data_IF_821604464147
#
_entry.id   IF_821604464147
#
_cell.length_a   1.000
_cell.length_b   1.000
_cell.length_c   1.000
_cell.angle_alpha   90.00
_cell.angle_beta   90.00
_cell.angle_gamma   90.00
#
_symmetry.space_group_name_H-M   'P 1'
#
loop_
_entity.id
_entity.type
_entity.pdbx_description
1 polymer ?
#
# COMPACT_ATOMS: atom_id res chain seq x y z
N UNK A 1 11.47 -17.22 27.30
CA UNK A 1 10.42 -16.25 27.32
C UNK A 1 11.06 -15.02 26.17
N UNK A 2 10.18 -15.45 25.13
CA UNK A 2 9.87 -14.45 24.14
C UNK A 2 9.34 -13.19 24.39
N UNK A 3 10.09 -12.26 24.54
CA UNK A 3 9.36 -10.91 24.51
C UNK A 3 9.32 -10.31 22.72
N UNK A 4 7.68 -10.57 23.01
CA UNK A 4 7.05 -9.49 21.49
C UNK A 4 7.59 -8.32 21.87
N UNK A 5 8.09 -7.75 20.69
CA UNK A 5 8.15 -6.64 20.13
C UNK A 5 6.82 -5.82 20.07
N UNK A 6 6.65 -4.79 21.18
CA UNK A 6 5.57 -4.08 21.14
C UNK A 6 5.50 -3.11 20.23
N UNK A 7 4.77 -2.28 19.62
CA UNK A 7 4.44 -1.34 18.73
C UNK A 7 3.69 -0.18 19.53
N UNK A 8 3.80 1.26 19.41
CA UNK A 8 2.91 1.85 19.34
C UNK A 8 2.30 1.99 17.90
N UNK A 9 0.61 2.56 17.63
CA UNK A 9 -0.21 2.36 16.83
C UNK A 9 -0.03 4.14 16.67
N UNK A 10 0.10 4.82 15.59
CA UNK A 10 0.26 6.05 15.07
C UNK A 10 -1.25 6.76 15.13
N UNK A 11 -1.98 6.02 15.01
CA UNK A 11 -3.76 6.97 15.47
C UNK A 11 -3.89 6.73 16.48
N UNK A 12 -4.02 5.63 17.45
CA UNK A 12 -4.77 5.76 18.94
C UNK A 12 -3.50 5.53 20.02
N UNK A 13 -2.44 5.54 19.82
CA UNK A 13 -1.35 5.44 21.18
C UNK A 13 -0.97 4.06 21.41
N UNK A 14 -1.92 3.27 21.53
CA UNK A 14 -2.09 2.10 21.93
C UNK A 14 -0.79 0.95 21.28
N UNK A 15 -0.30 0.77 22.04
CA UNK A 15 1.18 -0.76 22.07
C UNK A 15 0.24 -2.02 21.38
N UNK A 16 0.87 -2.18 20.48
CA UNK A 16 0.21 -3.68 19.77
C UNK A 16 1.39 -4.54 19.38
N UNK A 17 1.12 -5.79 19.38
CA UNK A 17 1.98 -6.76 18.50
C UNK A 17 1.79 -7.14 17.38
N UNK A 18 3.00 -6.46 16.64
CA UNK A 18 3.05 -6.73 14.85
C UNK A 18 3.20 -8.20 14.17
N UNK A 19 3.81 -8.93 15.30
CA UNK A 19 4.15 -10.49 14.93
C UNK A 19 2.85 -11.19 14.95
N UNK A 20 1.77 -10.72 15.59
CA UNK A 20 0.86 -11.82 16.09
C UNK A 20 -0.33 -10.54 15.05
N UNK A 21 -0.09 -9.56 14.30
CA UNK A 21 -0.77 -8.77 13.09
C UNK A 21 0.14 -8.95 11.98
N UNK A 22 0.89 -8.99 11.21
CA UNK A 22 1.47 -9.20 10.30
C UNK A 22 0.40 -8.19 9.61
N UNK A 23 0.19 -6.70 9.46
CA UNK A 23 -0.55 -6.40 8.28
C UNK A 23 0.08 -6.43 6.98
N UNK A 24 0.44 -7.77 6.90
CA UNK A 24 0.98 -8.41 5.55
C UNK A 24 -0.05 -8.57 4.49
N UNK A 25 -0.53 -7.24 4.00
CA UNK A 25 -1.40 -7.06 2.90
C UNK A 25 -0.48 -7.60 1.52
N UNK A 26 -0.66 -8.40 1.16
CA UNK A 26 0.35 -9.39 -0.22
C UNK A 26 0.63 -8.70 -1.31
N UNK A 27 1.92 -8.63 -1.21
CA UNK A 27 3.07 -7.55 -1.93
C UNK A 27 3.33 -6.26 -0.84
N UNK A 28 5.05 -6.70 -0.63
CA UNK A 28 6.00 -5.77 -0.33
C UNK A 28 5.39 -4.76 1.70
N UNK A 29 6.36 -6.00 2.35
CA UNK A 29 6.82 -5.33 3.42
C UNK A 29 6.08 -3.70 3.62
N UNK A 30 5.17 -3.95 4.44
CA UNK A 30 4.33 -2.78 5.04
C UNK A 30 4.95 -2.63 6.45
N UNK A 31 5.76 -1.84 6.76
CA UNK A 31 6.30 -1.12 8.23
C UNK A 31 5.33 -0.31 8.55
N UNK A 32 3.66 -0.20 8.44
CA UNK A 32 2.37 0.47 9.15
C UNK A 32 2.56 0.07 10.75
N UNK A 33 2.80 1.32 11.35
CA UNK A 33 2.56 1.17 12.86
C UNK A 33 1.30 1.65 13.12
N UNK A 34 0.06 1.21 12.65
CA UNK A 34 -0.94 1.24 12.73
C UNK A 34 -1.90 -0.24 13.14
N UNK A 35 -2.20 -0.32 14.78
CA UNK A 35 -2.78 -1.41 14.94
C UNK A 35 -4.67 -1.87 14.28
N UNK A 36 -4.83 -3.06 14.28
CA UNK A 36 -6.25 -3.68 13.90
C UNK A 36 -7.52 -2.74 13.60
N UNK A 37 -7.68 -2.35 15.07
CA UNK A 37 -9.01 -1.45 15.04
C UNK A 37 -8.72 -0.09 14.53
N UNK A 38 -7.56 0.47 14.31
CA UNK A 38 -7.47 1.67 13.40
C UNK A 38 -7.36 1.82 11.88
N UNK A 39 -6.59 -0.05 11.51
CA UNK A 39 -6.13 0.16 10.11
C UNK A 39 -7.94 0.85 9.01
N UNK A 40 -8.60 -0.27 9.29
CA UNK A 40 -10.11 0.97 8.31
C UNK A 40 -10.15 2.28 8.96
N UNK A 41 -10.05 2.89 9.68
CA UNK A 41 -9.96 4.44 9.66
C UNK A 41 -8.61 5.18 8.82
N UNK A 42 -7.73 4.50 9.32
CA UNK A 42 -6.58 4.99 8.72
C UNK A 42 -6.72 4.71 7.16
N UNK A 43 -7.07 3.84 6.36
CA UNK A 43 -7.04 3.55 5.30
C UNK A 43 -7.70 3.94 4.41
N UNK A 44 -9.18 4.65 5.35
CA UNK A 44 -10.48 5.17 5.10
C UNK A 44 -9.65 7.09 4.38
N UNK A 45 -9.18 7.34 5.31
CA UNK A 45 -8.46 8.91 5.52
C UNK A 45 -7.49 8.77 4.93
N UNK A 46 -6.40 7.82 4.59
CA UNK A 46 -5.02 8.52 3.94
C UNK A 46 -5.19 7.48 2.49
N UNK A 47 -5.71 6.41 2.54
CA UNK A 47 -5.58 5.36 1.60
C UNK A 47 -5.95 6.28 0.22
N UNK A 48 -5.68 6.25 -1.19
CA UNK A 48 -5.81 6.43 -2.49
C UNK A 48 -6.61 5.79 -3.21
N UNK A 49 -7.62 6.17 -4.08
CA UNK A 49 -8.66 5.02 -4.94
C UNK A 49 -7.56 4.44 -5.85
N UNK A 50 -7.63 3.06 -6.06
CA UNK A 50 -7.52 2.03 -7.17
C UNK A 50 -8.07 2.02 -8.06
N UNK A 51 -7.44 2.47 -9.77
CA UNK A 51 -8.49 3.04 -10.68
C UNK A 51 -9.22 1.70 -11.11
N UNK A 52 -8.97 0.66 -10.51
CA UNK A 52 -9.35 -0.79 -11.38
C UNK A 52 -10.28 -1.94 -10.23
N UNK A 53 -9.96 -1.42 -9.10
CA UNK A 53 -10.73 -2.30 -8.09
C UNK A 53 -11.54 -1.06 -7.31
N UNK A 54 -11.97 0.30 -7.48
CA UNK A 54 -12.38 1.03 -6.50
C UNK A 54 -11.71 1.01 -5.30
N UNK A 55 -11.05 -0.28 -4.67
CA UNK A 55 -10.83 0.00 -3.57
C UNK A 55 -9.46 0.88 -2.84
N UNK A 56 -9.53 0.90 -1.43
CA UNK A 56 -8.38 1.69 -1.30
C UNK A 56 -7.01 1.17 -1.12
N UNK A 57 -5.71 2.07 -2.09
CA UNK A 57 -4.34 1.43 -1.96
C UNK A 57 -4.27 2.11 -0.72
N UNK A 58 -3.50 1.09 0.30
CA UNK A 58 -2.93 1.52 1.36
C UNK A 58 -1.81 2.35 1.30
N UNK A 59 -1.61 3.84 2.39
CA UNK A 59 -0.23 4.65 2.28
C UNK A 59 0.67 3.35 2.31
N UNK A 60 2.30 4.06 1.77
CA UNK A 60 2.87 3.26 2.37
C UNK A 60 3.50 1.90 1.47
N UNK A 61 2.71 1.31 0.46
CA UNK A 61 3.02 0.27 -0.17
C UNK A 61 3.37 0.56 -2.02
N UNK A 62 4.14 -0.76 -1.88
CA UNK A 62 3.52 -0.45 -3.86
C UNK A 62 2.84 -0.73 -4.62
N UNK A 63 2.56 0.10 -5.47
CA UNK A 63 1.34 0.63 -6.38
C UNK A 63 2.00 0.37 -7.90
N UNK A 64 1.25 0.22 -8.45
CA UNK A 64 1.20 -0.17 -10.17
C UNK A 64 0.86 1.65 -10.75
N UNK A 65 1.52 2.02 -11.65
CA UNK A 65 1.59 3.44 -11.93
C UNK A 65 1.00 3.20 -13.63
N UNK A 66 0.28 3.72 -14.18
CA UNK A 66 -0.30 3.95 -15.65
C UNK A 66 -0.58 5.26 -15.84
N UNK A 67 -0.08 5.17 -17.48
CA UNK A 67 -0.67 6.60 -17.88
C UNK A 67 -1.87 6.80 -18.44
N UNK A 68 -2.67 7.77 -17.86
CA UNK A 68 -4.25 8.14 -18.63
C UNK A 68 -3.93 9.12 -19.87
N UNK A 69 -5.03 8.58 -20.44
CA UNK A 69 -5.31 9.30 -21.85
C UNK A 69 -4.63 10.98 -22.16
N UNK A 70 -4.61 11.34 -20.79
CA UNK A 70 -3.98 13.02 -20.98
C UNK A 70 -2.44 13.16 -20.32
N UNK A 71 -1.94 11.90 -20.31
CA UNK A 71 -0.80 11.60 -19.54
C UNK A 71 -0.37 11.69 -18.24
N UNK A 72 -1.57 12.07 -17.45
CA UNK A 72 -1.52 11.82 -15.96
C UNK A 72 -1.28 10.59 -15.52
N UNK A 73 -0.69 10.37 -13.89
CA UNK A 73 -0.28 9.15 -13.72
C UNK A 73 -1.71 8.58 -12.56
N UNK A 74 -2.31 7.57 -13.07
CA UNK A 74 -3.22 6.66 -12.31
C UNK A 74 -2.15 5.65 -11.56
N UNK A 75 -2.66 4.81 -9.98
CA UNK A 75 -2.18 5.04 -9.87
C UNK A 75 -3.57 3.43 -9.41
N UNK A 76 -2.65 2.10 -9.06
CA UNK A 76 -3.61 0.48 -8.92
C UNK A 76 -2.88 -0.03 -7.73
N UNK A 77 -3.56 -1.09 -7.57
CA UNK A 77 -2.81 -2.15 -6.60
C UNK A 77 -1.49 -3.22 -7.36
N UNK A 78 -0.97 -3.41 -6.70
CA UNK A 78 0.01 -4.49 -7.30
C UNK A 78 -0.32 -5.78 -7.34
N UNK A 79 -1.30 -6.18 -7.86
CA UNK A 79 -2.01 -7.20 -7.44
C UNK A 79 -2.38 -7.86 -9.00
N UNK A 80 -2.41 -9.06 -8.99
CA UNK A 80 -2.70 -9.97 -10.46
C UNK A 80 -4.65 -9.38 -10.91
N UNK A 81 -5.09 -9.11 -10.07
CA UNK A 81 -6.24 -8.54 -10.36
C UNK A 81 -6.78 -6.92 -10.76
N UNK A 82 -5.75 -6.34 -9.96
CA UNK A 82 -5.43 -4.76 -10.24
C UNK A 82 -4.62 -4.83 -11.22
N UNK A 83 -3.70 -5.00 -11.79
CA UNK A 83 -2.47 -5.23 -12.56
C UNK A 83 -2.58 -6.60 -13.88
N UNK A 84 -3.40 -6.41 -14.45
CA UNK A 84 -3.19 -6.89 -15.60
C UNK A 84 -2.14 -6.80 -16.68
N UNK A 85 -1.58 -7.81 -17.25
CA UNK A 85 -0.16 -7.67 -17.99
C UNK A 85 -0.44 -6.70 -18.94
N UNK A 86 0.78 -5.77 -18.94
CA UNK A 86 0.95 -4.57 -19.99
C UNK A 86 1.46 -3.36 -19.04
N UNK A 87 2.74 -2.42 -20.01
CA UNK A 87 3.35 -1.68 -19.47
C UNK A 87 2.83 -0.54 -18.12
N UNK A 88 3.06 -1.78 -17.55
CA UNK A 88 2.78 -1.18 -15.80
C UNK A 88 4.38 -0.99 -15.34
N UNK A 89 4.40 0.45 -14.71
CA UNK A 89 5.64 0.82 -14.09
C UNK A 89 5.41 0.54 -12.48
N UNK A 90 6.09 -0.01 -11.58
CA UNK A 90 6.21 0.14 -10.25
C UNK A 90 6.60 1.03 -9.49
N UNK A 91 6.11 1.74 -7.97
CA UNK A 91 6.70 2.22 -7.52
C UNK A 91 5.70 2.61 -6.17
N UNK A 92 6.71 3.29 -5.06
CA UNK A 92 6.34 3.45 -3.52
C UNK A 92 5.53 4.34 -3.40
N UNK A 93 3.82 4.35 -3.14
CA UNK A 93 3.05 5.57 -2.90
C UNK A 93 3.16 5.87 -1.35
N UNK A 94 3.35 7.11 -1.07
CA UNK A 94 3.31 7.33 0.22
C UNK A 94 2.12 7.67 0.75
N UNK A 95 1.79 8.74 1.72
CA UNK A 95 0.41 9.41 2.48
C UNK A 95 -0.05 10.66 0.93
N UNK A 96 -0.57 9.74 -0.37
CA UNK A 96 -1.15 10.40 -1.43
C UNK A 96 -0.22 11.11 -2.22
N UNK A 97 1.22 10.76 -2.36
CA UNK A 97 1.96 10.74 -3.46
C UNK A 97 2.98 9.77 -4.28
N UNK A 98 3.28 9.75 -4.91
CA UNK A 98 4.50 8.64 -5.63
C UNK A 98 5.94 9.11 -4.71
N UNK A 99 6.70 8.34 -3.77
CA UNK A 99 7.72 8.54 -2.96
C UNK A 99 8.98 8.23 -4.07
N UNK A 100 8.85 7.34 -5.04
CA UNK A 100 10.11 6.41 -6.15
C UNK A 100 8.83 5.99 -6.81
N UNK A 101 9.65 6.29 -8.39
CA UNK A 101 9.23 5.41 -9.42
C UNK A 101 10.13 4.65 -9.48
N UNK A 102 10.16 3.57 -9.94
CA UNK A 102 11.19 2.12 -10.86
C UNK A 102 10.62 1.81 -12.00
N UNK A 103 11.55 1.89 -13.14
CA UNK A 103 11.55 1.79 -14.03
C UNK A 103 10.84 0.32 -14.94
N UNK A 104 10.00 0.25 -16.01
CA UNK A 104 9.45 -1.03 -16.66
C UNK A 104 10.25 -2.26 -16.22
N UNK A 105 9.74 -3.38 -15.47
CA UNK A 105 9.22 -4.58 -15.90
C UNK A 105 8.91 -4.62 -17.72
N UNK A 106 9.27 -5.37 -18.45
CA UNK A 106 8.96 -5.27 -19.83
C UNK A 106 8.41 -6.96 -19.59
N UNK A 107 7.05 -7.39 -19.35
CA UNK A 107 6.93 -8.68 -19.36
C UNK A 107 6.80 -9.24 -20.41
N UNK A 108 7.95 -10.25 -20.67
CA UNK A 108 7.53 -10.85 -22.32
C UNK A 108 6.83 -11.57 -22.29
#
# INVERSE_FOLDING_TARGET
>A
MSTAATHACDTCGKAFDPARHPTVFESAYLMLHVCPDCIGGYVARHGTPCVNCQGHIVPHTQVAVYKGDHGEDLFGHTTVACNPAGNTFYGYWGKGRLESAFRCIEQC
#
